data_IF_382802861754
#
_entry.id   IF_382802861754
#
_cell.length_a   1.000
_cell.length_b   1.000
_cell.length_c   1.000
_cell.angle_alpha   90.00
_cell.angle_beta   90.00
_cell.angle_gamma   90.00
#
_symmetry.space_group_name_H-M   'P 1'
#
loop_
_entity.id
_entity.type
_entity.pdbx_description
1 polymer ?
#
# COMPACT_ATOMS: atom_id res chain seq x y z
N UNK A 1 1.49 14.82 12.48
CA UNK A 1 1.83 13.68 12.80
C UNK A 1 1.18 12.42 11.43
N UNK A 2 1.68 11.59 10.65
CA UNK A 2 0.96 10.90 10.01
C UNK A 2 0.37 9.64 10.59
N UNK A 3 -1.29 9.58 10.36
CA UNK A 3 -1.49 8.55 10.99
C UNK A 3 -2.34 7.36 10.03
N UNK A 4 -2.02 6.15 10.33
CA UNK A 4 -2.19 4.84 9.42
C UNK A 4 -2.97 4.15 10.52
N UNK A 5 -3.99 3.34 9.79
CA UNK A 5 -5.36 2.77 10.16
C UNK A 5 -5.21 1.19 9.04
N UNK A 6 -5.79 0.33 10.04
CA UNK A 6 -5.76 -1.13 9.05
C UNK A 6 -7.62 -1.05 9.09
N UNK A 7 -8.04 -1.60 7.65
CA UNK A 7 -9.19 -1.81 7.61
C UNK A 7 -9.49 -3.15 6.59
N UNK A 8 -10.92 -3.51 6.46
CA UNK A 8 -11.35 -4.51 5.41
C UNK A 8 -11.98 -4.03 4.25
N UNK A 9 -12.03 -4.34 2.94
CA UNK A 9 -12.93 -3.69 2.08
C UNK A 9 -14.47 -4.68 1.82
N UNK A 10 -14.61 -5.99 2.94
CA UNK A 10 -15.52 -6.50 3.43
C UNK A 10 -15.34 -7.62 4.01
N UNK A 11 -16.17 -8.16 4.89
CA UNK A 11 -16.17 -9.14 6.03
C UNK A 11 -14.98 -10.60 5.81
N UNK A 12 -15.17 -10.67 4.41
CA UNK A 12 -14.42 -11.89 3.99
C UNK A 12 -12.91 -11.71 4.52
N UNK A 13 -12.24 -10.57 4.52
CA UNK A 13 -11.05 -10.33 4.88
C UNK A 13 -10.57 -9.60 6.14
N UNK A 14 -11.82 -9.57 7.09
CA UNK A 14 -11.62 -9.03 8.29
C UNK A 14 -10.52 -9.78 9.28
N UNK A 15 -10.51 -11.23 9.13
CA UNK A 15 -9.35 -11.73 9.72
C UNK A 15 -7.88 -11.94 9.53
N UNK A 16 -7.43 -11.18 8.04
CA UNK A 16 -6.42 -10.77 7.51
C UNK A 16 -6.39 -9.48 7.99
N UNK A 17 -6.70 -8.86 8.42
CA UNK A 17 -6.88 -7.63 8.45
C UNK A 17 -6.68 -6.88 9.87
N UNK A 18 -6.92 -8.11 10.92
CA UNK A 18 -6.69 -8.22 12.25
C UNK A 18 -5.33 -8.27 12.69
N UNK A 19 -5.49 -9.64 11.41
CA UNK A 19 -3.62 -9.89 11.41
C UNK A 19 -2.55 -8.71 11.33
N UNK A 20 -2.98 -8.16 10.33
CA UNK A 20 -2.47 -7.43 9.50
C UNK A 20 -1.97 -5.82 10.69
N UNK A 21 -2.87 -6.09 11.29
CA UNK A 21 -3.14 -4.93 12.12
C UNK A 21 -2.31 -5.39 13.28
N UNK A 22 -2.17 -6.51 13.88
CA UNK A 22 -1.89 -6.96 15.05
C UNK A 22 -0.08 -6.89 15.01
N UNK A 23 0.07 -7.44 13.86
CA UNK A 23 1.72 -7.14 13.21
C UNK A 23 2.52 -6.25 12.99
N UNK A 24 1.75 -4.82 12.41
CA UNK A 24 2.29 -3.39 11.94
C UNK A 24 2.26 -2.34 12.90
N UNK A 25 1.29 -2.88 14.12
CA UNK A 25 0.78 -2.29 15.08
C UNK A 25 0.22 -0.95 14.94
N UNK A 26 -1.04 -1.01 13.97
CA UNK A 26 -1.77 0.30 13.44
C UNK A 26 -2.72 -0.45 13.94
N UNK A 27 -3.87 0.42 14.44
CA UNK A 27 -5.50 0.27 14.98
C UNK A 27 -6.20 -0.43 13.77
N UNK A 28 -6.96 -1.33 13.93
CA UNK A 28 -8.09 -1.95 13.33
C UNK A 28 -9.31 -1.16 13.22
N UNK A 29 -9.81 -0.57 11.92
CA UNK A 29 -10.94 0.02 12.05
C UNK A 29 -11.84 -0.55 10.76
N UNK A 30 -13.40 -0.76 11.46
CA UNK A 30 -13.93 -0.72 10.79
C UNK A 30 -15.59 -0.37 10.15
N UNK A 31 -15.27 1.15 10.90
CA UNK A 31 -15.96 2.19 10.16
C UNK A 31 -15.11 3.39 9.74
N UNK A 32 -15.01 3.09 7.93
CA UNK A 32 -14.17 4.53 7.52
C UNK A 32 -15.40 5.78 7.26
N UNK A 33 -15.02 6.46 8.57
CA UNK A 33 -16.09 7.47 8.45
C UNK A 33 -16.14 8.14 6.83
N UNK A 34 -17.28 9.32 7.17
CA UNK A 34 -17.18 10.05 5.64
C UNK A 34 -15.82 10.50 5.11
N UNK A 35 -15.66 10.61 4.17
CA UNK A 35 -14.70 11.01 3.00
C UNK A 35 -14.42 12.34 2.64
N UNK A 36 -14.84 13.54 3.33
CA UNK A 36 -15.10 14.49 3.27
C UNK A 36 -14.41 15.65 4.49
N UNK A 37 -14.29 14.88 5.76
CA UNK A 37 -13.54 15.47 6.52
C UNK A 37 -12.50 16.04 6.16
N UNK A 38 -11.88 17.49 5.90
CA UNK A 38 -11.17 18.37 6.35
C UNK A 38 -9.99 18.01 6.80
N UNK A 39 -9.47 16.92 7.33
CA UNK A 39 -8.39 16.67 7.89
C UNK A 39 -7.06 17.09 8.15
N UNK A 40 -7.10 18.17 8.76
CA UNK A 40 -5.83 18.94 8.62
C UNK A 40 -3.91 18.22 8.76
N UNK A 41 -4.62 16.72 9.27
CA UNK A 41 -3.43 16.19 9.55
C UNK A 41 -3.57 14.80 8.53
N UNK A 42 -2.38 14.31 7.63
CA UNK A 42 -2.48 13.96 6.42
C UNK A 42 -2.53 12.11 6.99
N UNK A 43 -3.72 11.58 6.86
CA UNK A 43 -4.52 9.67 7.46
C UNK A 43 -4.86 9.05 5.99
N UNK A 44 -3.88 7.97 6.90
CA UNK A 44 -3.69 6.70 5.72
C UNK A 44 -4.68 5.67 6.29
N UNK A 45 -5.57 5.16 5.39
CA UNK A 45 -5.96 3.17 5.36
C UNK A 45 -5.64 2.29 4.93
N UNK A 46 -4.98 1.41 5.48
CA UNK A 46 -4.44 0.33 4.94
C UNK A 46 -5.32 -0.88 4.55
N UNK A 47 -6.08 -0.71 3.59
CA UNK A 47 -7.19 -1.73 3.00
C UNK A 47 -6.52 -3.28 2.37
N UNK A 48 -7.54 -4.08 3.34
CA UNK A 48 -7.12 -5.17 2.79
C UNK A 48 -8.47 -5.79 2.44
N UNK A 49 -8.42 -6.37 0.68
CA UNK A 49 -9.26 -6.54 -0.64
C UNK A 49 -9.06 -7.87 -0.86
N UNK A 50 -9.92 -8.02 -1.69
CA UNK A 50 -10.01 -9.17 -3.47
C UNK A 50 -8.51 -8.95 -3.77
N UNK A 51 -8.64 -7.70 -4.52
CA UNK A 51 -7.12 -7.35 -4.95
C UNK A 51 -5.84 -7.61 -4.41
N UNK A 52 -5.86 -7.42 -3.21
CA UNK A 52 -4.89 -7.94 -1.61
C UNK A 52 -4.86 -6.42 -0.95
N UNK A 53 -3.58 -6.21 -0.64
CA UNK A 53 -2.85 -5.08 -0.13
C UNK A 53 -2.77 -3.72 -0.90
N UNK A 54 -3.84 -2.14 -0.13
CA UNK A 54 -4.08 -1.01 -0.94
C UNK A 54 -3.11 -0.18 0.34
N UNK A 55 -2.61 0.87 0.30
CA UNK A 55 -2.64 2.52 1.00
C UNK A 55 -3.23 3.41 0.50
N UNK A 56 -4.56 3.54 0.91
CA UNK A 56 -5.44 4.74 0.48
C UNK A 56 -5.41 6.15 1.75
N UNK A 57 -5.19 7.41 0.99
CA UNK A 57 -5.56 8.44 1.66
C UNK A 57 -7.07 8.52 2.47
N UNK A 58 -7.21 8.90 2.97
CA UNK A 58 -8.78 8.93 4.15
C UNK A 58 -9.47 10.32 3.06
N UNK A 59 -8.38 11.11 2.68
CA UNK A 59 -8.88 12.26 2.03
C UNK A 59 -9.02 11.56 0.56
N UNK A 60 -10.39 11.44 -0.02
CA UNK A 60 -10.35 11.01 -1.53
C UNK A 60 -10.00 11.68 -2.32
N UNK A 61 -9.71 13.41 -2.24
CA UNK A 61 -9.55 14.43 -3.52
C UNK A 61 -8.10 14.33 -3.38
N UNK A 62 -7.00 13.54 -2.99
CA UNK A 62 -5.77 13.09 -3.55
C UNK A 62 -5.37 12.70 -4.51
N UNK A 63 -5.16 10.96 -4.23
CA UNK A 63 -4.41 10.29 -4.72
C UNK A 63 -5.11 9.21 -4.84
N UNK A 64 -5.50 8.70 -5.70
CA UNK A 64 -6.79 7.13 -5.85
C UNK A 64 -5.23 6.01 -4.60
N UNK A 65 -6.11 4.64 -4.52
CA UNK A 65 -5.10 3.73 -4.09
C UNK A 65 -3.35 3.71 -4.64
N UNK A 66 -2.65 3.33 -3.33
CA UNK A 66 -1.42 2.98 -4.14
C UNK A 66 -1.42 1.19 -3.33
N UNK A 67 -0.78 0.95 -4.50
CA UNK A 67 -0.34 -0.75 -4.05
C UNK A 67 0.55 -1.39 -5.15
N UNK A 68 1.93 -2.44 -4.09
CA UNK A 68 2.64 -2.83 -4.55
C UNK A 68 1.81 -4.02 -5.66
N UNK A 69 2.35 -4.04 -7.03
CA UNK A 69 2.24 -4.90 -7.76
C UNK A 69 3.52 -5.36 -8.42
N UNK A 70 4.16 -6.42 -8.39
CA UNK A 70 5.30 -7.08 -8.94
C UNK A 70 5.22 -7.88 -9.85
N UNK A 71 4.17 -8.18 -10.34
CA UNK A 71 3.30 -9.00 -11.74
C UNK A 71 3.60 -8.09 -13.08
N UNK A 72 2.67 -6.46 -12.47
CA UNK A 72 1.85 -5.73 -13.30
C UNK A 72 3.02 -4.74 -13.09
N UNK A 73 2.55 -4.12 -14.45
CA UNK A 73 2.77 -2.67 -14.53
C UNK A 73 3.55 -2.18 -14.61
N UNK A 74 4.62 -0.69 -14.12
CA UNK A 74 5.86 -0.22 -14.38
C UNK A 74 7.35 -1.17 -13.66
N UNK A 75 6.49 -1.73 -12.59
CA UNK A 75 8.09 -3.16 -11.62
C UNK A 75 8.10 -4.01 -12.91
N UNK A 76 7.01 -4.49 -13.88
CA UNK A 76 7.22 -5.75 -14.86
C UNK A 76 7.63 -5.26 -16.03
N UNK A 77 7.46 -3.84 -16.31
CA UNK A 77 7.88 -3.00 -17.54
C UNK A 77 10.04 -3.08 -17.02
N UNK A 78 10.05 -2.60 -16.06
CA UNK A 78 11.44 -2.40 -15.34
C UNK A 78 12.01 -3.14 -15.04
N UNK A 79 11.76 -4.60 -14.66
CA UNK A 79 12.31 -6.22 -14.59
C UNK A 79 12.44 -6.11 -16.39
N UNK A 80 11.78 -6.50 -17.23
CA UNK A 80 11.73 -6.63 -18.19
C UNK A 80 12.81 -5.78 -19.23
N UNK A 81 12.81 -4.15 -19.05
CA UNK A 81 13.42 -3.61 -20.27
C UNK A 81 14.46 -2.42 -19.11
N UNK A 82 14.62 -2.20 -17.88
CA UNK A 82 15.03 -1.61 -16.99
C UNK A 82 16.64 -2.13 -17.31
N UNK A 83 17.17 -3.00 -18.38
CA UNK A 83 18.64 -3.01 -18.28
C UNK A 83 19.08 -4.12 -16.82
N UNK A 84 18.46 -4.82 -15.71
CA UNK A 84 18.73 -6.06 -14.68
C UNK A 84 20.02 -5.57 -14.19
N UNK A 85 20.98 -6.05 -14.05
CA UNK A 85 22.54 -6.36 -13.85
C UNK A 85 22.77 -5.09 -14.59
N UNK A 86 22.27 -4.69 -15.53
CA UNK A 86 23.52 -3.30 -16.13
C UNK A 86 23.02 -2.04 -15.61
N UNK A 87 22.14 -1.84 -14.30
CA UNK A 87 21.25 -0.96 -13.54
C UNK A 87 22.32 -0.62 -12.58
N UNK A 88 22.28 0.86 -12.44
CA UNK A 88 23.17 1.64 -11.31
C UNK A 88 23.24 0.97 -9.88
N UNK A 89 21.94 0.12 -9.65
CA UNK A 89 22.02 -0.43 -8.36
C UNK A 89 22.35 -1.62 -7.91
N UNK A 90 22.38 -2.37 -9.25
CA UNK A 90 23.11 -3.49 -9.48
C UNK A 90 24.36 -3.66 -9.06
N UNK A 91 24.91 -2.84 -10.20
CA UNK A 91 26.73 -2.67 -9.62
C UNK A 91 27.02 -2.28 -8.82
N UNK A 92 26.20 -0.84 -8.22
CA UNK A 92 26.48 -0.55 -7.45
C UNK A 92 26.86 -1.42 -5.76
N UNK A 93 26.20 -2.30 -5.31
CA UNK A 93 26.08 -3.58 -4.83
C UNK A 93 26.56 -4.95 -5.05
N UNK A 94 27.63 -4.68 -6.41
CA UNK A 94 28.66 -6.11 -7.05
C UNK A 94 27.96 -6.95 -7.71
N UNK A 95 26.61 -6.47 -8.29
CA UNK A 95 26.02 -7.63 -9.23
C UNK A 95 26.72 -6.96 -10.40
N UNK A 96 27.49 -7.31 -11.52
CA UNK A 96 27.71 -6.84 -12.49
C UNK A 96 27.68 -8.38 -13.34
N UNK A 97 26.96 -8.00 -14.85
CA UNK A 97 27.12 -8.62 -16.02
C UNK A 97 27.29 -7.51 -17.39
#
# INVERSE_FOLDING_TARGET
MISIQVSSDSPHYLVQAKELSSVLGYPLVTDLGSPDDYQTDPSYVLLVGEDGLSLFPSNRRLHGPIRVDFMFGSNNHRRRFGGGNGQAIAKAVGVSG
#
